data_IF_780451223658
#
_entry.id   IF_780451223658
#
_cell.length_a   1.000
_cell.length_b   1.000
_cell.length_c   1.000
_cell.angle_alpha   90.00
_cell.angle_beta   90.00
_cell.angle_gamma   90.00
#
_symmetry.space_group_name_H-M   'P 1'
#
loop_
_entity.id
_entity.type
_entity.pdbx_description
1 polymer ?
#
# COMPACT_ATOMS: atom_id res chain seq x y z
N UNK A 1 5.91 -19.34 -8.99
CA UNK A 1 7.08 -18.63 -9.75
C UNK A 1 6.09 -16.70 -9.99
N UNK A 2 5.29 -16.99 -10.15
CA UNK A 2 4.89 -15.79 -9.76
C UNK A 2 4.84 -15.48 -8.00
N UNK A 3 5.11 -15.83 -6.91
CA UNK A 3 5.75 -14.99 -5.51
C UNK A 3 6.95 -14.55 -5.94
N UNK A 4 7.99 -15.63 -6.89
CA UNK A 4 9.29 -14.91 -6.51
C UNK A 4 9.96 -13.19 -7.87
N UNK A 5 8.37 -12.97 -8.47
CA UNK A 5 8.34 -11.57 -9.26
C UNK A 5 7.72 -10.76 -8.25
N UNK A 6 6.93 -11.14 -7.68
CA UNK A 6 6.17 -10.07 -7.25
C UNK A 6 6.72 -9.55 -5.38
N UNK A 7 7.87 -10.52 -4.71
CA UNK A 7 8.75 -10.18 -4.11
C UNK A 7 9.91 -9.36 -4.35
N UNK A 8 10.23 -9.85 -5.71
CA UNK A 8 11.25 -8.64 -6.17
C UNK A 8 11.03 -7.17 -7.03
N UNK A 9 10.03 -7.08 -7.24
CA UNK A 9 9.31 -6.03 -7.29
C UNK A 9 9.04 -5.17 -6.26
N UNK A 10 8.13 -5.76 -4.95
CA UNK A 10 8.13 -5.41 -4.14
C UNK A 10 9.70 -4.84 -2.82
N UNK A 11 10.77 -5.19 -3.35
CA UNK A 11 11.77 -5.11 -2.89
C UNK A 11 12.84 -4.06 -3.82
N UNK A 12 12.38 -4.20 -5.21
CA UNK A 12 13.37 -3.06 -6.08
C UNK A 12 12.04 -1.58 -5.53
N UNK A 13 10.93 -1.57 -5.23
CA UNK A 13 10.25 0.16 -4.86
C UNK A 13 10.34 0.55 -3.51
N UNK A 14 10.70 -0.56 -2.64
CA UNK A 14 11.29 -0.30 -1.30
C UNK A 14 12.70 -0.04 -1.43
N UNK A 15 13.47 -0.45 -2.13
CA UNK A 15 14.54 0.22 -1.94
C UNK A 15 14.74 1.03 -2.63
N UNK A 16 14.16 1.68 -4.15
CA UNK A 16 14.26 3.13 -4.66
C UNK A 16 13.48 3.94 -3.90
N UNK A 17 12.51 3.88 -3.00
CA UNK A 17 11.72 4.75 -1.95
C UNK A 17 12.75 5.31 -1.49
N UNK A 18 13.50 4.24 -0.62
CA UNK A 18 14.72 4.53 0.31
C UNK A 18 15.48 5.09 -0.30
N UNK A 19 16.21 5.03 -0.81
CA UNK A 19 17.10 5.83 -2.24
C UNK A 19 16.77 7.32 -2.08
N UNK A 20 15.34 7.28 -2.70
CA UNK A 20 14.93 8.94 -3.41
C UNK A 20 15.03 9.22 -1.95
N UNK A 21 14.17 9.30 -0.45
CA UNK A 21 14.39 9.70 0.33
C UNK A 21 15.66 9.94 0.87
N UNK A 22 16.42 9.12 0.86
CA UNK A 22 17.84 9.39 1.57
C UNK A 22 18.50 10.81 0.64
N UNK A 23 18.44 10.37 -1.16
CA UNK A 23 18.81 11.92 -1.30
C UNK A 23 17.83 12.85 -1.16
N UNK A 24 16.37 12.64 -1.19
CA UNK A 24 15.81 14.15 -0.37
C UNK A 24 15.88 15.23 0.86
N UNK A 25 16.41 13.93 1.41
CA UNK A 25 17.08 14.01 3.06
C UNK A 25 18.50 15.00 2.95
N UNK A 26 19.55 14.27 2.01
CA UNK A 26 20.62 14.78 1.63
C UNK A 26 20.48 16.57 0.92
N UNK A 27 19.98 16.33 -0.28
CA UNK A 27 18.93 17.56 -0.82
C UNK A 27 19.10 18.31 0.19
N UNK A 28 18.10 18.76 0.89
CA UNK A 28 17.07 19.54 2.13
C UNK A 28 18.53 19.78 3.13
N UNK A 29 19.46 18.63 3.46
CA UNK A 29 20.10 19.11 4.53
C UNK A 29 21.64 19.86 3.90
N UNK A 30 21.91 19.91 2.75
CA UNK A 30 22.98 20.46 1.61
C UNK A 30 22.37 21.69 1.60
N UNK A 31 21.28 22.11 0.77
CA UNK A 31 20.58 23.31 0.74
C UNK A 31 20.93 24.03 2.02
N UNK A 32 20.23 23.54 3.06
CA UNK A 32 20.29 24.24 3.87
C UNK A 32 21.42 25.02 4.80
N UNK A 33 22.35 24.64 4.87
CA UNK A 33 23.68 24.38 5.00
C UNK A 33 24.29 25.28 3.88
N UNK A 34 24.57 25.27 2.69
CA UNK A 34 24.94 26.23 1.84
C UNK A 34 24.08 26.90 1.63
N UNK A 35 22.80 27.16 1.25
CA UNK A 35 22.22 28.55 1.15
C UNK A 35 22.10 29.29 2.63
N UNK A 36 21.87 28.94 4.05
CA UNK A 36 22.22 29.37 4.81
C UNK A 36 24.25 30.07 4.93
N UNK A 37 24.53 29.43 4.19
CA UNK A 37 26.34 29.75 4.82
C UNK A 37 26.38 30.98 3.65
N UNK A 38 25.65 29.98 2.43
CA UNK A 38 26.31 31.37 1.05
C UNK A 38 25.32 32.89 1.16
N UNK A 39 23.95 32.64 1.92
CA UNK A 39 23.21 34.24 2.56
C UNK A 39 24.32 34.82 3.35
N UNK A 40 24.61 34.58 4.32
CA UNK A 40 25.79 34.75 5.53
C UNK A 40 26.45 35.39 4.76
N UNK A 41 27.74 34.52 4.15
CA UNK A 41 28.65 35.16 3.43
C UNK A 41 28.56 36.84 2.53
N UNK A 42 27.31 36.75 1.81
CA UNK A 42 26.81 38.05 1.33
C UNK A 42 26.36 39.16 2.04
N UNK A 43 25.54 38.95 3.49
CA UNK A 43 24.96 39.69 3.88
C UNK A 43 25.34 40.37 4.68
N UNK A 44 26.78 39.53 5.20
CA UNK A 44 27.50 40.09 6.57
C UNK A 44 28.03 41.24 6.63
N UNK A 45 28.41 41.63 5.44
CA UNK A 45 28.90 42.98 5.18
C UNK A 45 27.79 44.30 4.71
N UNK A 46 26.59 43.81 5.10
CA UNK A 46 25.40 44.93 4.26
C UNK A 46 24.98 45.69 5.90
N UNK A 47 25.12 47.12 5.77
CA UNK A 47 24.59 47.73 6.91
C UNK A 47 23.02 47.92 7.33
N UNK A 48 22.36 47.56 6.54
CA UNK A 48 20.81 47.20 6.42
C UNK A 48 20.46 45.87 6.75
N UNK A 49 21.14 44.72 7.17
CA UNK A 49 21.56 43.51 7.18
C UNK A 49 20.31 42.89 8.05
N UNK A 50 19.80 42.12 8.14
CA UNK A 50 18.58 41.39 8.97
C UNK A 50 19.15 40.05 9.90
N UNK A 51 20.25 39.73 9.36
CA UNK A 51 20.71 38.52 9.38
C UNK A 51 21.92 38.93 10.03
N UNK A 52 22.18 38.38 11.43
CA UNK A 52 23.29 39.17 12.69
C UNK A 52 24.09 37.91 12.71
N UNK A 53 23.92 36.31 12.90
CA UNK A 53 24.50 35.68 13.16
C UNK A 53 24.49 34.58 12.17
N UNK A 54 25.70 33.80 12.11
CA UNK A 54 25.56 32.26 11.11
C UNK A 54 24.10 31.53 11.46
N UNK A 55 24.28 31.58 12.50
CA UNK A 55 22.89 30.68 13.33
C UNK A 55 21.50 31.51 12.38
N UNK A 56 21.42 32.68 12.56
CA UNK A 56 19.97 33.11 12.19
C UNK A 56 19.87 32.95 10.65
N UNK A 57 20.71 32.91 9.54
CA UNK A 57 20.76 32.50 8.43
C UNK A 57 20.43 31.46 8.62
N UNK A 58 21.25 30.33 8.92
CA UNK A 58 20.48 28.61 8.80
C UNK A 58 19.06 28.54 9.17
N UNK A 59 18.81 29.49 10.12
CA UNK A 59 17.38 29.07 11.08
C UNK A 59 16.62 30.11 9.30
N UNK A 60 16.85 31.30 9.44
CA UNK A 60 16.65 31.62 7.53
C UNK A 60 16.30 30.54 6.57
N UNK A 61 17.00 30.15 6.53
CA UNK A 61 16.86 28.92 5.37
C UNK A 61 16.23 27.52 5.61
N UNK A 62 15.82 27.39 6.91
CA UNK A 62 15.19 26.38 7.66
C UNK A 62 13.49 27.01 7.24
N UNK A 63 13.28 28.08 7.78
CA UNK A 63 12.00 28.66 7.51
C UNK A 63 11.30 28.51 6.22
N UNK A 64 12.37 29.58 5.08
CA UNK A 64 12.53 29.62 3.49
C UNK A 64 12.08 28.36 3.21
N UNK A 65 13.13 27.00 3.54
CA UNK A 65 12.84 25.41 3.07
C UNK A 65 11.80 24.93 3.06
N UNK A 66 11.16 25.24 4.20
CA UNK A 66 9.68 25.13 4.84
C UNK A 66 8.60 25.60 4.23
N UNK A 67 9.06 26.89 3.61
CA UNK A 67 7.73 27.25 3.12
C UNK A 67 6.79 27.97 4.44
N UNK A 68 7.41 28.16 5.80
CA UNK A 68 6.97 28.80 6.51
C UNK A 68 7.30 30.36 6.56
N UNK A 69 8.50 30.62 6.59
CA UNK A 69 8.65 32.26 6.17
C UNK A 69 8.69 33.01 6.58
N UNK A 70 8.89 33.36 8.22
CA UNK A 70 8.57 34.12 9.55
C UNK A 70 8.91 35.81 9.04
N UNK A 71 9.61 35.99 8.23
CA UNK A 71 9.90 37.00 7.63
C UNK A 71 10.60 38.28 8.67
N UNK A 72 10.93 37.69 9.76
CA UNK A 72 12.21 37.77 10.75
C UNK A 72 13.60 38.36 9.92
N UNK A 73 14.19 37.46 9.70
CA UNK A 73 15.44 37.51 9.07
C UNK A 73 15.05 37.57 7.18
N UNK A 74 15.59 38.46 6.26
CA UNK A 74 15.22 38.73 4.99
C UNK A 74 16.59 39.22 4.32
N UNK A 75 16.80 38.27 2.86
CA UNK A 75 17.75 39.07 2.28
C UNK A 75 17.72 40.49 1.65
N UNK A 76 18.92 41.32 1.66
CA UNK A 76 18.30 42.55 1.72
C UNK A 76 18.75 43.25 0.37
N UNK A 77 20.15 41.86 0.11
CA UNK A 77 21.14 42.45 -1.64
C UNK A 77 19.90 41.72 -2.36
N UNK A 78 20.91 42.47 -3.57
CA UNK A 78 20.17 41.92 -5.06
C UNK A 78 20.31 40.22 -4.71
N UNK A 79 21.74 40.03 -4.75
CA UNK A 79 22.28 38.60 -4.71
C UNK A 79 21.81 37.75 -3.31
N UNK A 80 21.10 38.03 -2.68
CA UNK A 80 20.85 37.42 -0.72
C UNK A 80 19.72 36.95 -2.03
N UNK A 81 18.71 38.08 -2.62
CA UNK A 81 17.61 37.95 -3.19
C UNK A 81 17.56 36.62 -3.71
N UNK A 82 18.31 36.37 -4.90
CA UNK A 82 18.91 35.41 -5.94
C UNK A 82 18.87 33.99 -5.48
N UNK A 83 19.75 34.09 -4.36
CA UNK A 83 19.90 32.94 -3.86
C UNK A 83 18.75 32.23 -2.80
N UNK A 84 17.83 33.25 -2.57
CA UNK A 84 16.34 32.97 -1.71
C UNK A 84 15.67 32.61 -3.01
N UNK A 85 14.64 33.06 -3.88
CA UNK A 85 14.40 32.44 -5.05
C UNK A 85 14.81 30.61 -5.39
N UNK A 86 16.39 30.69 -5.74
CA UNK A 86 16.65 29.86 -5.71
C UNK A 86 16.25 28.77 -4.84
N UNK A 87 16.18 29.19 -2.92
CA UNK A 87 16.25 28.11 -1.81
C UNK A 87 14.45 27.52 -2.12
N UNK A 88 13.88 28.52 -2.82
CA UNK A 88 12.40 28.26 -2.13
C UNK A 88 12.43 27.37 -3.69
N UNK A 89 12.59 27.33 -4.47
CA UNK A 89 12.33 26.24 -5.45
C UNK A 89 12.86 25.18 -5.38
N UNK A 90 14.05 24.69 -4.31
CA UNK A 90 14.22 23.48 -4.27
C UNK A 90 13.90 23.29 -2.92
N UNK A 91 13.12 24.10 -1.97
CA UNK A 91 11.89 23.94 -0.88
C UNK A 91 11.21 22.82 -1.44
N UNK A 92 10.57 23.70 -2.31
CA UNK A 92 9.45 23.25 -3.01
C UNK A 92 9.15 21.55 -3.73
N UNK A 93 10.37 21.64 -4.24
CA UNK A 93 10.92 20.42 -4.98
C UNK A 93 11.03 18.87 -4.13
N UNK A 94 11.76 19.37 -2.49
CA UNK A 94 11.99 18.69 -1.45
C UNK A 94 10.55 18.29 -0.75
N UNK A 95 10.14 19.04 -0.57
CA UNK A 95 8.08 18.98 0.11
C UNK A 95 7.30 18.12 -0.80
N UNK A 96 8.06 17.97 -1.93
CA UNK A 96 7.11 17.39 -2.87
C UNK A 96 7.43 16.37 -3.17
N UNK A 97 8.97 15.85 -3.16
CA UNK A 97 9.22 14.55 -2.51
C UNK A 97 8.99 13.68 -1.18
N UNK A 98 8.95 14.75 -0.27
CA UNK A 98 8.52 14.08 1.05
C UNK A 98 6.49 13.76 0.76
N UNK A 99 5.96 14.29 0.03
CA UNK A 99 4.87 13.91 -0.39
C UNK A 99 4.14 12.79 -1.22
N UNK A 100 5.02 12.54 -2.32
CA UNK A 100 5.54 11.56 -2.99
C UNK A 100 5.94 10.39 -2.05
N UNK A 101 6.60 10.55 -1.79
CA UNK A 101 6.89 8.87 -0.52
C UNK A 101 6.09 8.77 0.27
N UNK A 102 5.57 9.57 0.89
CA UNK A 102 4.10 9.28 1.94
C UNK A 102 3.08 8.63 0.68
N UNK A 103 2.65 9.46 -0.34
CA UNK A 103 1.68 8.71 -1.25
C UNK A 103 1.24 7.66 -1.47
N UNK A 104 3.25 6.93 -1.79
CA UNK A 104 3.92 5.67 -2.42
C UNK A 104 3.33 4.94 -1.11
N UNK A 105 3.81 4.87 0.07
CA UNK A 105 3.70 4.43 1.14
C UNK A 105 2.18 4.36 1.93
N UNK A 106 1.46 4.78 1.19
CA UNK A 106 -0.08 4.78 1.78
C UNK A 106 -0.89 4.39 0.18
N UNK A 107 -0.45 4.34 -0.97
CA UNK A 107 -0.92 3.43 -1.72
C UNK A 107 -0.60 1.77 -1.96
N UNK A 108 0.40 1.67 -1.05
CA UNK A 108 1.26 0.34 -1.17
C UNK A 108 -0.04 -0.19 0.11
N UNK A 109 -0.14 0.34 1.16
CA UNK A 109 -1.08 -0.09 2.61
C UNK A 109 -2.58 -0.17 2.11
N UNK A 110 -3.11 0.20 1.24
CA UNK A 110 -4.46 0.15 0.55
C UNK A 110 -4.14 -0.48 -0.43
N UNK A 111 -3.41 -1.27 -1.40
CA UNK A 111 -3.30 -2.04 -2.74
C UNK A 111 -3.11 -3.16 -1.52
N UNK A 112 -2.32 -3.77 -0.58
CA UNK A 112 -1.55 -4.97 0.32
C UNK A 112 -3.36 -5.22 0.97
N UNK A 113 -4.36 -4.18 1.43
CA UNK A 113 -5.32 -4.27 1.83
C UNK A 113 -6.50 -5.08 1.15
N UNK A 114 -6.50 -4.72 -0.08
CA UNK A 114 -7.57 -5.40 -1.03
C UNK A 114 -7.22 -6.33 -1.44
N UNK A 115 -5.46 -7.04 -2.00
CA UNK A 115 -5.23 -8.45 -2.09
C UNK A 115 -5.98 -8.80 -1.12
N UNK A 116 -5.61 -9.11 0.28
CA UNK A 116 -6.04 -9.70 0.96
C UNK A 116 -7.54 -10.30 1.57
N UNK A 117 -7.94 -9.09 1.10
CA UNK A 117 -9.56 -8.96 0.89
C UNK A 117 -10.44 -9.73 -0.21
N UNK A 118 -9.61 -9.76 -1.24
CA UNK A 118 -10.27 -10.18 -2.79
C UNK A 118 -9.54 -12.14 -1.68
N UNK A 119 -8.56 -12.21 -1.36
CA UNK A 119 -7.71 -13.42 -0.97
C UNK A 119 -8.98 -14.19 -0.05
N UNK A 120 -9.18 -13.55 0.64
CA UNK A 120 -10.60 -14.06 1.52
C UNK A 120 -11.92 -14.36 0.96
N UNK A 121 -12.12 -13.72 0.33
CA UNK A 121 -13.54 -13.79 -0.81
C UNK A 121 -12.94 -14.89 -1.67
N UNK A 122 -12.39 -15.03 -2.27
CA UNK A 122 -12.13 -16.28 -3.14
C UNK A 122 -12.23 -17.91 -2.51
N UNK A 123 -11.42 -17.66 -1.09
CA UNK A 123 -11.40 -18.72 -0.39
C UNK A 123 -12.79 -18.98 0.33
N UNK A 124 -13.39 -18.06 0.64
CA UNK A 124 -15.02 -18.24 0.84
C UNK A 124 -15.67 -19.12 0.28
N UNK A 125 -15.96 -18.60 -1.54
CA UNK A 125 -16.45 -18.79 -2.39
C UNK A 125 -15.38 -20.59 -2.65
N UNK A 126 -14.39 -20.46 -2.81
CA UNK A 126 -13.57 -22.47 -2.82
C UNK A 126 -14.57 -23.28 -1.64
N UNK A 127 -14.15 -22.49 -0.45
CA UNK A 127 -14.93 -23.37 0.33
C UNK A 127 -16.59 -23.82 0.76
N UNK A 128 -17.75 -22.33 -0.27
CA UNK A 128 -18.77 -22.42 -0.53
C UNK A 128 -19.29 -23.48 -1.84
N UNK A 129 -18.11 -23.80 -2.47
CA UNK A 129 -18.28 -24.35 -3.70
C UNK A 129 -18.08 -26.06 -3.41
N UNK A 130 -17.27 -26.53 -2.26
CA UNK A 130 -16.89 -27.58 -1.92
C UNK A 130 -18.13 -28.20 -0.87
N UNK A 131 -18.65 -27.32 -0.32
CA UNK A 131 -19.39 -27.77 1.07
C UNK A 131 -20.98 -28.05 -0.28
N UNK A 132 -21.24 -27.46 -1.42
CA UNK A 132 -22.24 -27.58 -1.54
C UNK A 132 -22.05 -28.50 -2.74
N UNK A 133 -20.88 -29.05 -3.16
CA UNK A 133 -20.70 -30.31 -3.79
C UNK A 133 -20.82 -31.86 -2.62
N UNK A 134 -20.44 -31.36 -1.57
CA UNK A 134 -20.34 -32.40 -0.47
C UNK A 134 -21.56 -32.93 -0.06
N UNK A 135 -23.16 -31.27 -0.34
CA UNK A 135 -24.15 -31.79 0.09
C UNK A 135 -24.95 -31.99 -0.91
N UNK A 136 -24.66 -32.26 -2.17
CA UNK A 136 -25.06 -33.23 -3.76
C UNK A 136 -24.70 -34.46 -3.73
N UNK A 137 -23.61 -34.88 -3.39
CA UNK A 137 -23.07 -35.95 -3.09
C UNK A 137 -23.55 -36.56 -1.97
N UNK A 138 -23.98 -35.77 -0.80
CA UNK A 138 -25.07 -36.50 0.42
C UNK A 138 -26.54 -37.13 -0.05
N UNK A 139 -26.58 -36.08 -0.96
CA UNK A 139 -28.14 -36.08 -1.49
C UNK A 139 -28.17 -37.52 -2.73
N UNK A 140 -27.31 -37.68 -3.51
CA UNK A 140 -26.98 -38.43 -4.44
C UNK A 140 -27.10 -39.83 -3.86
N UNK A 141 -26.21 -40.11 -2.72
CA UNK A 141 -26.08 -41.21 -2.22
C UNK A 141 -27.70 -41.93 -1.80
N UNK A 142 -28.34 -40.98 -0.90
CA UNK A 142 -29.84 -40.95 -0.50
C UNK A 142 -30.75 -41.66 -1.29
N UNK A 143 -30.95 -40.45 -2.71
CA UNK A 143 -31.75 -41.53 -3.71
C UNK A 143 -31.20 -42.59 -3.96
N UNK A 144 -29.78 -42.89 -4.25
CA UNK A 144 -29.27 -44.24 -4.93
C UNK A 144 -29.58 -45.54 -3.55
N UNK A 145 -29.81 -44.73 -2.13
CA UNK A 145 -30.24 -45.73 -1.18
C UNK A 145 -31.78 -46.12 -1.60
N UNK A 146 -32.37 -45.00 -1.47
CA UNK A 146 -33.78 -45.17 -1.68
C UNK A 146 -34.55 -46.11 -2.80
N UNK A 147 -33.76 -45.79 -4.05
CA UNK A 147 -34.37 -46.34 -5.36
C UNK A 147 -33.78 -48.00 -4.98
N UNK A 148 -32.75 -48.65 -4.18
CA UNK A 148 -32.77 -49.74 -3.87
C UNK A 148 -33.21 -50.67 -2.39
N UNK A 149 -33.80 -49.92 -1.74
CA UNK A 149 -35.03 -50.32 -0.95
C UNK A 149 -36.70 -50.49 -1.87
N UNK A 150 -36.80 -49.67 -2.66
CA UNK A 150 -37.86 -50.07 -3.44
C UNK A 150 -38.42 -50.82 -4.61
N UNK A 151 -36.43 -51.13 -5.11
CA UNK A 151 -36.19 -52.15 -5.54
C UNK A 151 -36.12 -53.79 -4.93
N UNK A 152 -36.12 -53.48 -4.20
CA UNK A 152 -36.09 -54.88 -3.15
C UNK A 152 -37.25 -54.90 -2.73
N UNK A 153 -38.15 -54.21 -2.44
CA UNK A 153 -39.58 -54.06 -2.18
C UNK A 153 -40.61 -54.50 -3.30
N UNK A 154 -40.55 -54.07 -4.41
CA UNK A 154 -41.10 -54.59 -5.80
C UNK A 154 -40.61 -56.39 -5.97
N UNK A 155 -39.15 -56.94 -5.62
CA UNK A 155 -39.10 -58.36 -6.01
C UNK A 155 -39.57 -58.31 -5.32
N UNK A 156 -39.80 -58.25 -3.77
CA UNK A 156 -40.69 -59.38 -2.78
C UNK A 156 -41.78 -59.44 -2.98
N UNK A 157 -42.66 -58.22 -3.52
CA UNK A 157 -44.25 -58.54 -4.03
C UNK A 157 -44.03 -59.22 -4.61
N UNK A 158 -43.41 -59.26 -6.06
CA UNK A 158 -43.65 -60.25 -7.21
C UNK A 158 -43.72 -61.59 -6.59
N UNK A 159 -42.30 -62.14 -5.99
CA UNK A 159 -42.90 -63.35 -4.85
C UNK A 159 -43.38 -63.77 -4.55
N UNK A 160 -44.22 -62.83 -3.95
CA UNK A 160 -45.64 -63.53 -3.19
C UNK A 160 -46.94 -63.57 -4.03
N UNK A 161 -46.78 -63.24 -5.33
CA UNK A 161 -48.01 -63.26 -6.58
C UNK A 161 -47.36 -64.90 -7.15
N UNK A 162 -46.53 -65.29 -7.07
CA UNK A 162 -45.80 -66.76 -7.68
C UNK A 162 -46.13 -67.83 -6.55
N UNK A 163 -46.34 -67.12 -5.61
CA UNK A 163 -46.51 -68.69 -3.96
C UNK A 163 -47.84 -69.61 -4.72
N UNK A 164 -47.36 -70.65 -5.10
CA UNK A 164 -48.51 -71.93 -5.14
C UNK A 164 -49.67 -71.53 -4.27
N UNK A 165 -50.73 -72.13 -4.41
CA UNK A 165 -51.92 -71.76 -3.20
C UNK A 165 -52.27 -73.12 -2.80
N UNK A 166 -51.06 -74.05 -2.73
CA UNK A 166 -50.84 -75.28 -2.07
C UNK A 166 -50.68 -75.13 -0.89
N UNK A 167 -51.96 -76.02 -0.16
CA UNK A 167 -52.08 -76.40 1.18
C UNK A 167 -53.06 -75.78 1.89
N UNK A 168 -54.33 -76.39 1.78
CA UNK A 168 -55.51 -76.22 2.45
C UNK A 168 -55.93 -77.47 2.44
N UNK A 169 -55.70 -78.63 3.64
CA UNK A 169 -56.34 -80.26 3.80
C UNK A 169 -55.37 -80.65 4.93
#
# INVERSE_FOLDING_TARGET
MTDAVARKERSTTAATARRISALVTLVAAATLLLGGSALWLIERDEPSRTVDSWGDALWWAVTTLTTVGYGDHIPVTTAGRLIAVALMAVGVAVLGGVAAVVALVVAQAVAAAEERTLEAETEAVEHRIEARLDALDARLDRIEQGLRLVAERRADTRGIDDRPISRLS
#
